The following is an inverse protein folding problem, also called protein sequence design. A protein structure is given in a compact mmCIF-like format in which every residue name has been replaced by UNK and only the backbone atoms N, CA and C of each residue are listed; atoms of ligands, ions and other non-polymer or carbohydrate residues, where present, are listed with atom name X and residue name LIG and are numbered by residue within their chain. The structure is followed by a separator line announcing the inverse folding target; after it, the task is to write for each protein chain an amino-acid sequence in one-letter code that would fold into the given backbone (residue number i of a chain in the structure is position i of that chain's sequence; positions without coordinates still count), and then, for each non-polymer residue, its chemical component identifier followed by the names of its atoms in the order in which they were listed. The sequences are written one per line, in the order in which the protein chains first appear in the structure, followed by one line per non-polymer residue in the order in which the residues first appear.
data_IF_731011853355
#
_entry.id   IF_731011853355
#
_cell.length_a   1.000
_cell.length_b   1.000
_cell.length_c   1.000
_cell.angle_alpha   90.00
_cell.angle_beta   90.00
_cell.angle_gamma   90.00
#
_symmetry.space_group_name_H-M   'P 1'
#
loop_
_entity.id
_entity.type
_entity.pdbx_description
1 polymer ?
#
# COMPACT_ATOMS: atom_id res chain seq x y z
N UNK A 1 3.98 -4.21 3.47
CA UNK A 1 3.87 -5.80 2.37
C UNK A 1 4.22 -6.42 3.45
N UNK A 2 5.91 -6.27 3.94
CA UNK A 2 6.21 -7.60 5.02
C UNK A 2 5.39 -7.66 6.20
N UNK A 3 4.79 -6.40 6.55
CA UNK A 3 4.16 -6.68 8.11
C UNK A 3 2.58 -7.65 7.90
N UNK A 4 2.18 -7.16 6.38
CA UNK A 4 0.90 -7.52 6.09
C UNK A 4 0.96 -9.43 5.92
N UNK A 5 2.26 -9.39 5.57
CA UNK A 5 2.36 -10.99 5.17
C UNK A 5 2.51 -11.76 6.70
N UNK A 6 3.15 -11.25 7.72
CA UNK A 6 3.33 -11.72 8.69
C UNK A 6 2.29 -11.71 10.05
N UNK A 7 1.42 -10.80 9.53
CA UNK A 7 -0.16 -10.71 10.41
C UNK A 7 -1.04 -12.22 9.58
N UNK A 8 -0.83 -12.95 8.37
CA UNK A 8 -1.45 -13.60 8.36
C UNK A 8 -1.11 -15.12 8.66
N UNK A 9 -0.23 -15.01 9.16
CA UNK A 9 0.43 -16.42 10.55
C UNK A 9 0.09 -16.02 11.70
N UNK A 10 -1.05 -16.82 12.35
CA UNK A 10 -1.43 -17.07 13.72
C UNK A 10 -0.79 -18.73 14.10
N UNK A 11 -0.47 -18.79 15.56
CA UNK A 11 0.17 -20.07 16.12
C UNK A 11 -1.12 -21.12 15.98
N UNK A 12 -2.23 -21.07 15.46
CA UNK A 12 -3.26 -22.09 15.38
C UNK A 12 -3.18 -22.44 13.93
N UNK A 13 -2.63 -21.63 12.90
CA UNK A 13 -2.54 -21.86 11.80
C UNK A 13 -3.03 -20.53 10.72
N UNK A 14 -3.27 -20.06 9.69
CA UNK A 14 -3.39 -18.89 8.69
C UNK A 14 -4.79 -18.29 8.82
N UNK A 15 -4.84 -17.28 8.58
CA UNK A 15 -5.88 -16.52 9.05
C UNK A 15 -6.05 -14.97 8.63
N UNK A 16 -6.90 -14.40 8.70
CA UNK A 16 -7.00 -12.68 8.52
C UNK A 16 -7.68 -12.15 9.94
N UNK A 17 -7.11 -11.16 9.97
CA UNK A 17 -7.75 -10.61 11.89
C UNK A 17 -7.88 -9.00 10.90
N UNK A 18 -8.94 -8.27 11.72
CA UNK A 18 -9.15 -6.79 11.52
C UNK A 18 -7.57 -6.08 11.43
N UNK A 19 -7.05 -6.40 12.62
CA UNK A 19 -5.60 -6.11 12.19
C UNK A 19 -4.71 -6.11 11.11
N UNK A 20 -4.76 -7.66 10.41
CA UNK A 20 -4.63 -7.33 9.19
C UNK A 20 -5.10 -6.72 7.42
N UNK A 21 -6.27 -6.84 7.92
CA UNK A 21 -7.15 -5.78 7.24
C UNK A 21 -6.51 -3.91 7.13
N UNK A 22 -6.11 -3.58 8.43
CA UNK A 22 -5.49 -2.27 8.60
C UNK A 22 -4.42 -2.19 8.05
N UNK A 23 -3.34 -3.01 8.26
CA UNK A 23 -2.15 -2.96 7.87
C UNK A 23 -2.21 -3.49 6.38
N UNK A 24 -2.71 -4.26 5.58
CA UNK A 24 -3.33 -4.35 4.39
C UNK A 24 -3.71 -2.62 3.48
N UNK A 25 -4.48 -1.99 3.97
CA UNK A 25 -4.83 -0.93 3.74
C UNK A 25 -4.14 0.24 3.85
N UNK A 26 -3.48 0.41 5.05
CA UNK A 26 -1.81 1.09 4.94
C UNK A 26 -0.83 1.17 3.99
N UNK A 27 -0.61 -0.04 3.71
CA UNK A 27 0.28 -0.58 3.29
C UNK A 27 0.03 -0.42 1.46
N UNK A 28 -1.07 -0.53 1.25
CA UNK A 28 -1.84 -0.12 -0.33
C UNK A 28 -1.81 1.07 -0.09
N UNK A 29 -2.05 2.40 0.46
CA UNK A 29 -2.26 3.65 0.54
C UNK A 29 -1.17 4.49 0.33
N UNK A 30 0.18 3.53 1.10
CA UNK A 30 1.45 3.72 1.48
C UNK A 30 2.13 3.80 -0.53
N UNK A 31 1.73 2.54 -0.83
CA UNK A 31 2.36 2.42 -2.21
C UNK A 31 1.86 2.97 -2.74
N UNK A 32 0.48 3.62 -2.99
CA UNK A 32 -0.34 4.45 -4.01
C UNK A 32 0.80 5.62 -3.67
N UNK A 33 1.07 6.31 -2.77
CA UNK A 33 1.38 7.90 -2.59
C UNK A 33 3.11 7.32 -3.05
N UNK A 34 3.68 6.61 -3.08
CA UNK A 34 4.94 6.52 -3.52
C UNK A 34 4.68 6.25 -4.97
N UNK A 35 3.97 5.48 -5.61
CA UNK A 35 3.92 5.71 -7.05
C UNK A 35 3.06 6.60 -7.38
N UNK A 36 2.38 7.60 -6.72
CA UNK A 36 2.36 8.88 -7.41
C UNK A 36 3.26 9.79 -7.48
N UNK A 37 4.07 9.83 -6.76
CA UNK A 37 5.33 10.77 -7.04
C UNK A 37 5.83 10.87 -7.82
N UNK A 38 6.63 12.39 -8.17
CA UNK A 38 7.02 13.06 -9.28
C UNK A 38 8.67 12.37 -9.44
N UNK A 39 9.20 12.13 -8.36
CA UNK A 39 10.27 11.45 -8.89
C UNK A 39 10.39 9.94 -9.58
N UNK A 40 9.56 9.05 -8.94
CA UNK A 40 8.82 7.58 -9.83
C UNK A 40 8.82 8.08 -11.55
N UNK A 41 7.56 9.58 -11.80
CA UNK A 41 7.29 10.01 -12.76
C UNK A 41 8.50 10.43 -13.48
N UNK A 42 10.01 10.84 -12.96
CA UNK A 42 11.20 11.06 -13.67
C UNK A 42 12.03 9.63 -13.59
N UNK A 43 12.08 8.87 -13.21
CA UNK A 43 12.51 7.66 -13.04
C UNK A 43 12.10 6.61 -13.90
N UNK A 44 10.59 6.88 -14.57
CA UNK A 44 10.01 6.36 -15.65
C UNK A 44 10.08 6.79 -16.81
N UNK A 45 10.37 8.18 -16.89
CA UNK A 45 10.19 9.00 -18.42
C UNK A 45 11.69 10.02 -18.41
N UNK A 46 12.86 10.55 -17.91
CA UNK A 46 13.53 11.33 -18.03
C UNK A 46 14.78 10.90 -18.94
N UNK A 47 14.30 10.24 -19.75
CA UNK A 47 15.67 9.83 -20.48
C UNK A 47 15.40 9.32 -22.00
N UNK A 48 14.06 9.52 -22.09
CA UNK A 48 13.88 8.79 -23.76
C UNK A 48 13.19 9.54 -24.56
N UNK A 49 13.64 10.33 -25.42
CA UNK A 49 13.06 11.48 -26.87
C UNK A 49 12.61 10.56 -27.55
N UNK A 50 12.54 9.11 -27.80
CA UNK A 50 11.88 8.20 -28.78
C UNK A 50 11.09 6.87 -28.27
N UNK A 51 9.66 7.47 -28.49
CA UNK A 51 9.01 6.10 -27.82
C UNK A 51 8.59 4.87 -28.67
N UNK A 52 9.18 4.70 -29.76
CA UNK A 52 8.57 4.19 -30.81
C UNK A 52 8.82 2.77 -31.03
N UNK A 53 10.05 2.20 -30.19
CA UNK A 53 10.13 0.72 -30.13
C UNK A 53 10.29 -0.11 -29.16
N UNK A 54 9.68 -1.50 -28.59
CA UNK A 54 10.33 -2.38 -27.70
C UNK A 54 9.96 -1.49 -26.21
N UNK A 55 10.87 -1.85 -25.25
CA UNK A 55 10.84 -1.54 -23.86
C UNK A 55 10.45 0.09 -23.38
N UNK A 56 10.96 1.02 -24.56
CA UNK A 56 10.66 2.37 -24.43
C UNK A 56 9.34 2.77 -24.49
N UNK A 57 8.45 1.55 -25.46
CA UNK A 57 6.67 2.45 -25.42
C UNK A 57 6.32 1.60 -24.59
N UNK A 58 6.95 0.52 -23.55
CA UNK A 58 6.24 0.35 -22.35
C UNK A 58 6.17 1.72 -20.91
N UNK A 59 7.68 1.93 -21.15
CA UNK A 59 8.30 2.56 -20.63
C UNK A 59 7.40 4.08 -20.62
N UNK A 60 7.21 4.59 -22.24
CA UNK A 60 6.13 5.59 -22.41
C UNK A 60 4.67 5.54 -22.26
N UNK A 61 4.00 4.66 -21.79
CA UNK A 61 2.64 3.94 -21.57
C UNK A 61 3.05 4.10 -19.96
N UNK A 62 3.70 3.66 -19.44
CA UNK A 62 4.29 3.84 -17.88
C UNK A 62 4.30 5.31 -17.23
N UNK A 63 4.93 6.16 -18.24
CA UNK A 63 4.81 7.67 -17.55
C UNK A 63 3.64 8.15 -17.96
N UNK A 64 3.05 8.05 -18.94
CA UNK A 64 1.34 8.52 -18.95
C UNK A 64 1.01 8.47 -17.44
N UNK A 65 0.76 7.14 -17.34
CA UNK A 65 0.09 6.43 -16.16
C UNK A 65 -0.08 6.84 -14.87
N UNK A 66 1.59 7.08 -14.54
CA UNK A 66 2.31 8.01 -13.37
C UNK A 66 1.93 9.38 -13.15
N UNK A 67 1.89 9.83 -15.34
CA UNK A 67 1.74 11.49 -15.03
C UNK A 67 0.26 11.41 -14.64
N UNK A 68 -0.78 10.58 -14.38
CA UNK A 68 -2.06 10.96 -14.26
C UNK A 68 -2.30 10.76 -12.80
N UNK A 69 -2.10 9.53 -12.23
CA UNK A 69 -1.59 9.44 -10.20
C UNK A 69 -0.78 10.50 -9.96
N UNK A 70 -0.16 11.10 -10.58
CA UNK A 70 0.52 11.91 -9.71
C UNK A 70 -0.25 13.53 -9.51
N UNK A 71 -1.57 13.22 -10.31
CA UNK A 71 -2.11 14.41 -10.07
C UNK A 71 -3.43 14.49 -8.84
N UNK A 72 -3.04 13.00 -8.26
CA UNK A 72 -3.63 12.87 -6.86
C UNK A 72 -3.02 12.58 -6.07
N UNK A 73 -1.64 12.71 -6.04
CA UNK A 73 -0.39 12.80 -5.31
C UNK A 73 -0.76 13.53 -3.94
N UNK A 74 -1.15 14.71 -3.88
CA UNK A 74 -2.04 15.32 -2.47
C UNK A 74 -3.00 14.27 -2.00
N UNK A 75 -4.35 13.52 -2.35
CA UNK A 75 -5.34 12.48 -2.13
C UNK A 75 -4.59 11.80 -1.79
N UNK A 76 -3.28 11.02 -1.87
CA UNK A 76 -2.88 9.75 -1.62
C UNK A 76 -2.25 9.97 -0.06
N UNK A 77 -1.42 10.99 -0.37
CA UNK A 77 -0.90 11.81 0.98
C UNK A 77 -1.61 12.03 2.41
N UNK A 78 -2.59 12.66 1.95
CA UNK A 78 -3.82 13.11 3.19
C UNK A 78 -4.58 11.73 3.32
N UNK A 79 -4.79 10.90 2.14
CA UNK A 79 -5.28 9.05 2.54
C UNK A 79 -4.31 8.39 3.54
N UNK A 80 -3.40 8.58 3.11
CA UNK A 80 -2.62 7.59 3.67
C UNK A 80 -1.96 8.09 5.49
N UNK A 81 -1.77 9.27 5.31
CA UNK A 81 -1.23 9.85 6.46
C UNK A 81 -2.64 9.95 7.59
N UNK A 82 -4.04 10.05 7.17
CA UNK A 82 -5.30 10.13 8.06
C UNK A 82 -5.03 8.16 8.19
N UNK A 83 -5.17 7.70 7.05
CA UNK A 83 -5.21 5.74 7.63
C UNK A 83 -3.45 5.26 8.54
N UNK A 84 -2.99 5.65 8.48
CA UNK A 84 -2.13 5.92 9.29
C UNK A 84 -2.36 6.11 10.86
N UNK A 85 -2.53 6.89 11.23
CA UNK A 85 -3.19 7.38 12.53
C UNK A 85 -3.97 7.00 13.02
N UNK A 86 -5.40 6.12 11.84
CA UNK A 86 -6.13 4.93 12.54
C UNK A 86 -5.69 3.88 12.78
N UNK A 87 -4.76 3.55 11.89
CA UNK A 87 -3.86 2.05 12.20
C UNK A 87 -3.20 2.20 13.80
N UNK A 88 -2.49 3.37 13.81
CA UNK A 88 -1.70 3.12 15.28
C UNK A 88 -2.99 3.13 16.73
N UNK A 89 -4.12 4.09 16.27
CA UNK A 89 -5.04 4.14 17.36
C UNK A 89 -5.92 3.10 17.24
N UNK A 90 -5.52 2.29 16.40
CA UNK A 90 -6.58 0.79 16.16
C UNK A 90 -5.63 0.18 17.20
N UNK A 91 -4.28 -0.07 16.61
CA UNK A 91 -3.10 -0.94 17.48
C UNK A 91 -2.91 -0.65 18.90
N UNK A 92 -3.28 0.72 18.85
CA UNK A 92 -3.17 0.96 20.57
C UNK A 92 -4.34 0.45 21.42
N UNK A 93 -5.51 0.60 21.08
CA UNK A 93 -6.70 0.27 21.71
C UNK A 93 -6.68 -1.42 21.84
N UNK A 94 -6.58 -2.17 20.44
CA UNK A 94 -6.12 -3.68 20.60
C UNK A 94 -5.42 -4.20 21.97
N UNK A 95 -4.62 -3.75 21.74
CA UNK A 95 -2.77 -3.44 22.87
C UNK A 95 -3.23 -3.30 23.89
N UNK A 96 -4.53 -2.50 24.77
CA UNK A 96 -4.40 -1.72 25.92
C UNK A 96 -5.96 -2.43 25.82
N UNK A 97 -6.37 -3.46 25.48
CA UNK A 97 -7.64 -4.67 25.53
C UNK A 97 -8.49 -3.47 25.52
N UNK A 98 -8.86 -2.11 25.27
CA UNK A 98 -10.33 -1.74 24.67
C UNK A 98 -11.10 -2.12 23.55
N UNK A 99 -10.39 -2.48 22.99
CA UNK A 99 -11.24 -3.58 21.69
C UNK A 99 -10.19 -5.02 21.46
N UNK A 100 -11.72 -6.10 21.07
CA UNK A 100 -10.73 -7.55 20.52
C UNK A 100 -10.76 -7.56 19.01
N UNK A 101 -9.47 -8.05 18.89
CA UNK A 101 -9.18 -7.85 17.38
C UNK A 101 -9.60 -9.42 17.25
N UNK A 102 -11.09 -9.53 16.92
CA UNK A 102 -11.47 -10.45 15.87
C UNK A 102 -10.56 -11.34 14.91
N UNK A 103 -10.11 -12.47 14.63
CA UNK A 103 -9.03 -12.96 14.09
C UNK A 103 -10.61 -14.26 13.42
N UNK A 104 -9.98 -14.63 12.29
CA UNK A 104 -11.00 -15.79 11.53
C UNK A 104 -9.94 -16.20 10.98
N UNK A 105 -9.41 -17.64 11.12
CA UNK A 105 -8.49 -18.73 11.47
C UNK A 105 -9.37 -19.59 9.87
N UNK A 106 -8.48 -19.51 8.84
CA UNK A 106 -9.15 -20.27 7.73
C UNK A 106 -8.36 -21.78 7.27
N UNK A 107 -6.94 -21.93 7.57
CA UNK A 107 -6.62 -23.42 7.70
C UNK A 107 -5.44 -23.55 8.61
N UNK A 108 -6.24 -24.44 9.76
CA UNK A 108 -6.34 -24.86 10.98
C UNK A 108 -4.40 -25.89 10.82
N UNK A 109 -3.65 -25.37 11.50
CA UNK A 109 -2.52 -26.66 11.73
C UNK A 109 -2.17 -27.45 12.72
#
# INVERSE_FOLDING_TARGET
WWDVTHTLKFDTGWGFSIGTFVMLIEAFLLTMYVTSCHALRHLSGGILDRWTKGVSALRGTLFKKLSVLNRSHGFWFWTSLAFVFIGDLWTLAVAERYIDDVAIILVGS
#
